data_IF_866032712507
#
_entry.id   IF_866032712507
#
_cell.length_a   1.000
_cell.length_b   1.000
_cell.length_c   1.000
_cell.angle_alpha   90.00
_cell.angle_beta   90.00
_cell.angle_gamma   90.00
#
_symmetry.space_group_name_H-M   'P 1'
#
loop_
_entity.id
_entity.type
_entity.pdbx_description
1 polymer ?
#
# COMPACT_ATOMS: atom_id res chain seq x y z
N UNK A 1 -27.82 -48.86 51.36
CA UNK A 1 -27.48 -47.92 50.39
C UNK A 1 -28.48 -47.05 50.47
N UNK A 2 -28.58 -45.59 51.08
CA UNK A 2 -29.31 -44.74 50.34
C UNK A 2 -28.64 -43.77 50.20
N UNK A 3 -28.50 -43.16 48.52
CA UNK A 3 -28.19 -42.24 48.05
C UNK A 3 -29.52 -41.00 48.41
N UNK A 4 -28.83 -39.92 49.35
CA UNK A 4 -29.80 -39.13 49.15
C UNK A 4 -29.38 -37.95 48.18
N UNK A 5 -30.57 -37.99 47.25
CA UNK A 5 -30.35 -36.71 46.25
C UNK A 5 -31.28 -35.77 46.65
N UNK A 6 -29.96 -34.90 47.28
CA UNK A 6 -30.78 -33.45 47.89
C UNK A 6 -31.45 -32.21 46.59
N UNK A 7 -32.59 -32.75 46.26
CA UNK A 7 -32.73 -31.59 44.63
C UNK A 7 -33.09 -30.00 45.58
N UNK A 8 -32.05 -29.50 45.41
CA UNK A 8 -31.46 -28.24 45.27
C UNK A 8 -33.19 -27.55 45.10
N UNK A 9 -34.03 -27.17 46.35
CA UNK A 9 -34.97 -26.14 46.09
C UNK A 9 -34.79 -24.47 45.82
N UNK A 10 -34.54 -24.79 44.64
CA UNK A 10 -34.62 -23.40 43.70
C UNK A 10 -35.83 -22.36 44.18
N UNK A 11 -35.34 -21.48 44.99
CA UNK A 11 -36.60 -20.41 44.88
C UNK A 11 -36.47 -19.80 43.61
N UNK A 12 -38.42 -19.86 42.92
CA UNK A 12 -38.36 -19.14 41.87
C UNK A 12 -37.88 -17.71 41.35
N UNK A 13 -37.40 -16.96 42.33
CA UNK A 13 -36.81 -15.74 42.17
C UNK A 13 -34.95 -16.04 41.79
N UNK A 14 -34.50 -17.53 42.00
CA UNK A 14 -33.04 -17.60 41.95
C UNK A 14 -32.67 -18.28 40.24
N UNK A 15 -34.00 -18.52 39.59
CA UNK A 15 -34.08 -19.36 38.23
C UNK A 15 -33.96 -17.72 37.31
N UNK A 16 -34.71 -16.99 38.02
CA UNK A 16 -34.70 -15.70 37.10
C UNK A 16 -33.43 -14.76 36.84
N UNK A 17 -33.19 -14.86 37.87
CA UNK A 17 -32.09 -13.84 38.15
C UNK A 17 -30.74 -14.68 37.20
N UNK A 18 -30.68 -15.68 37.12
CA UNK A 18 -29.40 -16.60 36.19
C UNK A 18 -30.25 -16.39 34.91
N UNK A 19 -31.42 -16.52 34.39
CA UNK A 19 -31.91 -16.19 33.11
C UNK A 19 -31.84 -15.09 32.34
N UNK A 20 -31.74 -13.80 33.72
CA UNK A 20 -31.47 -12.48 32.43
C UNK A 20 -29.65 -12.60 32.56
N UNK A 21 -29.03 -13.11 33.75
CA UNK A 21 -27.44 -13.50 33.35
C UNK A 21 -27.15 -13.64 31.80
N UNK A 22 -27.62 -14.78 31.74
CA UNK A 22 -27.19 -15.39 30.63
C UNK A 22 -28.15 -14.68 29.34
N UNK A 23 -28.62 -14.01 29.20
CA UNK A 23 -29.75 -13.31 28.06
C UNK A 23 -28.55 -12.52 28.19
N UNK A 24 -28.23 -11.14 29.14
CA UNK A 24 -27.04 -10.28 28.77
C UNK A 24 -25.47 -11.03 28.33
N UNK A 25 -25.31 -11.92 29.03
CA UNK A 25 -24.00 -12.59 28.17
C UNK A 25 -24.24 -12.56 26.91
N UNK A 26 -25.10 -13.63 26.16
CA UNK A 26 -25.74 -14.06 25.22
C UNK A 26 -25.70 -12.70 24.02
N UNK A 27 -26.74 -11.79 24.85
CA UNK A 27 -26.70 -10.30 23.68
C UNK A 27 -25.20 -9.67 23.79
N UNK A 28 -24.54 -9.79 24.94
CA UNK A 28 -23.02 -8.70 24.94
C UNK A 28 -21.98 -9.75 23.77
N UNK A 29 -22.47 -11.20 23.84
CA UNK A 29 -21.12 -12.24 23.17
C UNK A 29 -22.05 -11.89 21.53
N UNK A 30 -23.03 -11.47 21.42
CA UNK A 30 -23.44 -11.24 20.01
C UNK A 30 -23.64 -9.84 19.24
N UNK A 31 -23.19 -8.90 20.20
CA UNK A 31 -22.82 -8.28 19.64
C UNK A 31 -21.78 -7.46 19.40
N UNK A 32 -20.40 -8.71 20.28
CA UNK A 32 -19.13 -8.51 20.08
C UNK A 32 -18.85 -9.33 18.69
N UNK A 33 -19.37 -10.79 18.65
CA UNK A 33 -20.12 -11.59 16.91
C UNK A 33 -20.47 -10.72 15.86
N UNK A 34 -21.18 -9.59 15.68
CA UNK A 34 -21.56 -8.77 14.92
C UNK A 34 -20.87 -7.45 14.83
N UNK A 35 -19.97 -6.87 15.47
CA UNK A 35 -19.12 -6.22 15.35
C UNK A 35 -18.03 -6.27 14.97
N UNK A 36 -17.24 -7.53 15.56
CA UNK A 36 -16.30 -8.22 15.16
C UNK A 36 -16.10 -8.87 13.21
N UNK A 37 -17.85 -9.43 12.78
CA UNK A 37 -18.13 -9.58 11.54
C UNK A 37 -18.39 -8.36 10.66
N UNK A 38 -18.51 -7.24 11.07
CA UNK A 38 -18.48 -5.72 10.63
C UNK A 38 -17.10 -5.30 10.32
N UNK A 39 -16.28 -5.51 11.44
CA UNK A 39 -14.69 -5.03 11.46
C UNK A 39 -14.19 -5.85 10.11
N UNK A 40 -14.27 -7.00 10.50
CA UNK A 40 -14.23 -7.81 9.76
C UNK A 40 -13.72 -7.68 8.13
N UNK A 41 -15.15 -7.31 7.62
CA UNK A 41 -15.86 -6.94 6.78
C UNK A 41 -15.23 -5.91 5.91
N UNK A 42 -15.22 -4.89 6.66
CA UNK A 42 -14.72 -3.33 6.82
C UNK A 42 -13.37 -3.42 6.56
N UNK A 43 -12.48 -4.57 6.86
CA UNK A 43 -11.05 -4.59 7.17
C UNK A 43 -10.32 -5.59 5.61
N UNK A 44 -11.54 -6.63 5.16
CA UNK A 44 -11.26 -7.02 3.90
C UNK A 44 -11.47 -6.27 2.39
N UNK A 45 -12.68 -5.49 2.95
CA UNK A 45 -12.86 -4.50 1.83
C UNK A 45 -11.78 -3.44 1.61
N UNK A 46 -11.23 -2.77 2.69
CA UNK A 46 -10.33 -1.99 3.04
C UNK A 46 -8.74 -2.42 2.00
N UNK A 47 -8.43 -4.12 2.85
CA UNK A 47 -7.55 -4.51 1.99
C UNK A 47 -7.65 -5.10 0.72
N UNK A 48 -8.84 -5.31 0.02
CA UNK A 48 -9.02 -5.69 -1.48
C UNK A 48 -8.58 -3.92 -2.47
N UNK A 49 -9.36 -2.66 -1.75
CA UNK A 49 -9.15 -1.99 -2.67
C UNK A 49 -7.93 -1.37 -2.23
N UNK A 50 -7.00 -1.16 -1.44
CA UNK A 50 -6.05 -1.15 -1.09
C UNK A 50 -4.69 -1.88 -2.23
N UNK A 51 -5.04 -3.08 -2.62
CA UNK A 51 -4.53 -4.16 -3.34
C UNK A 51 -4.80 -3.12 -5.02
N UNK A 52 -6.07 -3.36 -4.88
CA UNK A 52 -6.92 -2.79 -6.52
C UNK A 52 -5.48 -0.93 -6.71
N UNK A 53 -5.55 -0.32 -5.77
CA UNK A 53 -4.72 0.90 -5.96
C UNK A 53 -3.61 0.91 -6.25
N UNK A 54 -3.04 -0.07 -5.25
CA UNK A 54 -1.79 -0.41 -6.06
C UNK A 54 -1.50 -0.58 -6.86
N UNK A 55 -2.01 -2.00 -7.77
CA UNK A 55 -1.86 -2.55 -9.30
C UNK A 55 -2.50 -1.26 -10.04
N UNK A 56 -3.43 -0.17 -9.75
CA UNK A 56 -3.87 0.80 -10.45
C UNK A 56 -2.61 1.74 -10.73
N UNK A 57 -2.01 2.21 -9.42
CA UNK A 57 -0.56 3.06 -9.45
C UNK A 57 0.94 2.28 -10.40
N UNK A 58 1.10 1.19 -9.91
CA UNK A 58 1.99 0.49 -10.60
C UNK A 58 1.53 0.36 -12.53
N UNK A 59 0.21 0.06 -12.87
CA UNK A 59 0.23 0.07 -14.74
C UNK A 59 0.23 1.90 -14.70
N UNK A 60 -0.14 2.39 -14.15
CA UNK A 60 -0.22 4.02 -14.27
C UNK A 60 1.59 4.46 -14.68
N UNK A 61 1.98 3.82 -13.73
CA UNK A 61 3.86 4.25 -13.32
C UNK A 61 4.45 3.67 -14.75
N UNK A 62 4.00 2.65 -14.90
CA UNK A 62 4.65 1.56 -15.89
C UNK A 62 3.86 2.12 -17.44
N UNK A 63 3.02 2.69 -17.71
CA UNK A 63 2.98 3.42 -19.08
C UNK A 63 3.45 4.77 -18.71
N UNK A 64 3.37 5.68 -17.95
CA UNK A 64 4.00 6.81 -18.04
C UNK A 64 5.85 6.54 -18.22
N UNK A 65 6.22 5.40 -17.41
CA UNK A 65 7.56 5.23 -17.70
C UNK A 65 7.85 4.62 -19.11
N UNK A 66 6.98 3.86 -20.23
CA UNK A 66 6.76 3.27 -21.41
C UNK A 66 6.36 5.08 -22.04
N UNK A 67 5.79 5.70 -22.06
CA UNK A 67 6.02 6.76 -22.96
C UNK A 67 7.16 7.80 -23.03
N UNK A 68 7.81 8.14 -21.72
CA UNK A 68 8.93 8.38 -21.33
C UNK A 68 10.28 7.67 -22.14
N UNK A 69 10.08 6.93 -22.04
CA UNK A 69 11.14 5.52 -22.72
C UNK A 69 10.90 5.93 -24.50
N UNK A 70 9.69 6.30 -24.82
CA UNK A 70 9.48 5.86 -26.20
C UNK A 70 9.64 7.66 -26.58
N UNK A 71 9.94 8.61 -25.76
CA UNK A 71 9.83 9.79 -26.43
C UNK A 71 11.27 10.15 -26.16
N UNK A 72 12.01 9.80 -25.86
CA UNK A 72 13.67 9.65 -25.37
C UNK A 72 14.70 8.91 -26.45
N UNK A 73 13.34 7.94 -27.17
CA UNK A 73 14.56 6.64 -27.68
C UNK A 73 14.93 7.53 -28.77
N UNK A 74 16.16 7.43 -29.19
CA UNK A 74 16.37 7.82 -30.28
C UNK A 74 16.71 9.34 -30.99
N UNK A 75 16.16 10.11 -30.09
CA UNK A 75 15.82 11.41 -30.20
C UNK A 75 17.15 12.23 -29.78
N UNK A 76 17.73 13.04 -30.39
CA UNK A 76 18.91 13.95 -30.14
C UNK A 76 18.61 14.83 -29.52
N UNK A 77 17.58 15.53 -29.03
CA UNK A 77 16.67 16.41 -28.11
C UNK A 77 15.63 15.93 -26.95
N UNK A 78 15.98 14.19 -26.41
CA UNK A 78 15.85 14.13 -25.85
C UNK A 78 15.37 14.48 -24.03
N UNK A 79 16.65 15.71 -24.09
CA UNK A 79 16.32 16.79 -23.11
C UNK A 79 15.07 17.20 -23.18
N UNK A 80 14.98 18.02 -24.16
CA UNK A 80 13.60 18.95 -24.14
C UNK A 80 12.40 18.56 -23.95
N UNK A 81 12.49 16.86 -24.54
CA UNK A 81 11.10 16.00 -24.20
C UNK A 81 10.95 15.43 -22.70
N UNK A 82 12.28 15.58 -21.96
CA UNK A 82 11.86 15.25 -20.04
C UNK A 82 11.81 16.58 -19.62
N UNK A 83 12.41 17.77 -19.80
CA UNK A 83 11.94 18.78 -19.19
C UNK A 83 10.52 19.28 -19.78
N UNK A 84 9.56 18.62 -20.37
CA UNK A 84 8.15 18.95 -20.27
C UNK A 84 7.50 17.84 -19.70
N UNK A 85 8.12 16.91 -19.38
CA UNK A 85 7.37 16.28 -18.48
C UNK A 85 8.20 16.30 -17.21
N UNK A 86 7.23 16.29 -15.71
CA UNK A 86 7.72 15.87 -14.58
C UNK A 86 8.54 15.47 -14.45
N UNK A 87 9.98 15.16 -14.80
CA UNK A 87 10.59 13.95 -14.73
C UNK A 87 11.91 14.88 -14.08
N UNK A 88 12.67 13.94 -13.30
CA UNK A 88 14.07 13.92 -12.73
C UNK A 88 15.08 13.18 -13.57
N UNK A 89 15.91 13.83 -14.03
CA UNK A 89 17.02 13.45 -14.65
C UNK A 89 18.37 13.16 -14.71
N UNK A 90 19.19 12.05 -14.08
CA UNK A 90 20.47 12.85 -14.53
C UNK A 90 21.39 11.92 -15.63
N UNK A 91 22.48 11.98 -15.97
CA UNK A 91 23.43 11.34 -16.90
C UNK A 91 24.44 11.14 -16.23
N UNK A 92 24.86 9.75 -15.80
CA UNK A 92 26.16 9.24 -14.95
C UNK A 92 26.92 8.00 -15.89
N UNK A 93 27.64 8.02 -15.60
CA UNK A 93 28.24 6.79 -16.08
C UNK A 93 27.77 6.11 -17.88
N UNK A 94 27.40 7.09 -18.52
CA UNK A 94 27.08 6.92 -19.71
C UNK A 94 25.55 6.36 -19.54
N UNK A 95 24.61 6.55 -18.89
CA UNK A 95 23.24 6.14 -18.71
C UNK A 95 22.43 7.40 -18.12
N UNK A 96 21.10 7.54 -18.73
CA UNK A 96 20.31 8.73 -19.05
C UNK A 96 19.55 7.42 -17.53
N UNK A 97 19.29 8.09 -15.98
CA UNK A 97 18.57 7.85 -15.45
C UNK A 97 17.39 8.83 -14.97
N UNK A 98 16.45 8.27 -15.18
CA UNK A 98 15.50 8.62 -15.09
C UNK A 98 14.21 8.37 -13.39
N UNK A 99 13.69 9.77 -12.96
CA UNK A 99 12.82 9.41 -11.36
C UNK A 99 11.83 10.17 -11.92
N UNK A 100 11.19 9.20 -11.43
CA UNK A 100 9.61 10.38 -11.34
C UNK A 100 8.99 9.94 -9.81
N UNK A 101 7.96 10.12 -9.42
CA UNK A 101 6.79 9.62 -8.63
C UNK A 101 5.28 9.81 -8.96
N UNK A 102 4.86 8.32 -8.58
CA UNK A 102 3.53 8.16 -8.81
C UNK A 102 2.40 8.23 -7.24
N UNK A 103 1.91 9.00 -6.99
CA UNK A 103 0.68 8.82 -5.98
C UNK A 103 0.24 7.58 -5.78
N UNK A 104 0.11 6.37 -4.83
CA UNK A 104 -0.86 5.34 -5.15
C UNK A 104 -2.02 6.27 -3.92
N UNK A 105 -1.78 6.73 -3.03
CA UNK A 105 -2.98 7.10 -2.22
C UNK A 105 -2.66 8.55 -1.52
N UNK A 106 -3.44 8.58 -0.20
CA UNK A 106 -2.83 9.65 0.05
C UNK A 106 -1.75 9.67 1.55
N UNK A 107 -1.20 8.53 1.29
CA UNK A 107 0.26 8.08 2.05
C UNK A 107 0.90 7.53 1.55
N UNK A 108 1.03 6.88 0.30
CA UNK A 108 2.02 6.16 -0.19
C UNK A 108 2.27 6.75 -1.57
N UNK A 109 3.58 6.96 -1.47
CA UNK A 109 4.12 7.05 -3.01
C UNK A 109 4.82 5.85 -3.28
N UNK A 110 5.04 5.50 -5.18
CA UNK A 110 5.71 4.80 -5.57
C UNK A 110 7.08 5.44 -5.99
N UNK A 111 7.81 5.28 -5.76
CA UNK A 111 9.51 6.21 -6.55
C UNK A 111 9.60 5.02 -8.02
N UNK A 112 9.68 5.61 -8.57
CA UNK A 112 10.10 5.16 -9.97
C UNK A 112 11.61 5.30 -10.87
N UNK A 113 12.59 4.41 -10.67
CA UNK A 113 13.93 5.02 -11.15
C UNK A 113 13.85 4.24 -12.17
N UNK A 114 14.28 4.55 -13.56
CA UNK A 114 14.87 3.57 -14.51
C UNK A 114 16.10 4.19 -15.07
N UNK A 115 17.15 3.55 -15.67
CA UNK A 115 18.06 3.76 -16.40
C UNK A 115 18.09 3.39 -17.90
N UNK A 116 18.73 4.17 -18.74
CA UNK A 116 18.77 4.06 -20.02
C UNK A 116 20.47 4.10 -20.65
N UNK A 117 20.86 3.01 -21.16
CA UNK A 117 22.32 3.38 -21.93
C UNK A 117 22.16 4.06 -23.05
N UNK A 118 22.75 5.06 -22.63
CA UNK A 118 23.31 5.99 -24.06
C UNK A 118 24.44 5.21 -25.07
N UNK A 119 24.51 5.59 -26.40
CA UNK A 119 24.74 5.35 -27.13
C UNK A 119 26.18 5.88 -27.31
N UNK A 120 27.41 5.77 -28.38
CA UNK A 120 28.66 6.67 -28.38
C UNK A 120 28.54 8.20 -28.97
N UNK A 121 27.20 7.96 -29.86
CA UNK A 121 26.42 8.88 -29.69
C UNK A 121 26.20 10.31 -29.04
N UNK A 122 25.67 9.43 -27.48
CA UNK A 122 25.20 10.24 -26.51
C UNK A 122 23.56 10.32 -26.67
N UNK A 123 23.09 9.36 -27.68
CA UNK A 123 21.55 8.96 -28.01
C UNK A 123 21.20 7.82 -27.13
N UNK A 124 19.77 7.74 -26.25
CA UNK A 124 19.19 7.16 -25.47
C UNK A 124 19.00 5.71 -26.99
N UNK A 125 19.77 4.70 -27.26
CA UNK A 125 19.34 4.07 -28.15
C UNK A 125 19.85 2.55 -27.34
N UNK A 126 20.18 2.18 -26.34
CA UNK A 126 20.59 1.24 -25.94
C UNK A 126 19.28 0.41 -24.95
N UNK A 127 19.95 -0.66 -24.77
CA UNK A 127 18.56 -1.24 -23.74
C UNK A 127 18.28 -0.62 -22.68
N UNK A 128 17.06 -0.37 -21.79
CA UNK A 128 17.20 0.09 -20.51
C UNK A 128 16.86 -0.98 -19.64
N UNK A 129 17.21 -0.48 -18.10
CA UNK A 129 17.40 -1.45 -16.88
C UNK A 129 15.82 -0.81 -15.99
N UNK A 130 15.37 -1.30 -15.42
CA UNK A 130 14.17 -1.24 -14.03
C UNK A 130 15.57 -1.42 -13.08
N UNK A 131 15.71 0.52 -12.11
CA UNK A 131 16.80 0.41 -11.29
C UNK A 131 16.06 -0.01 -9.98
N UNK A 132 15.17 0.73 -9.71
CA UNK A 132 14.39 1.21 -8.36
C UNK A 132 12.80 1.14 -8.38
N UNK A 133 12.10 0.20 -8.09
CA UNK A 133 10.24 0.40 -7.72
C UNK A 133 10.32 0.39 -6.32
N UNK A 134 10.31 1.43 -5.68
CA UNK A 134 10.18 1.11 -4.22
C UNK A 134 9.19 1.97 -3.98
N UNK A 135 7.79 1.39 -2.93
CA UNK A 135 6.95 2.50 -2.55
C UNK A 135 7.29 2.66 -1.28
N UNK A 136 7.02 4.41 -0.78
CA UNK A 136 7.52 5.02 0.22
C UNK A 136 6.36 5.68 1.21
N UNK A 137 5.95 5.22 1.91
CA UNK A 137 4.98 6.13 3.52
C UNK A 137 5.49 7.02 3.50
N UNK A 138 4.94 8.03 3.95
CA UNK A 138 5.11 9.53 5.05
C UNK A 138 5.78 9.06 6.10
N UNK A 139 5.87 8.09 6.78
CA UNK A 139 6.73 7.52 7.78
C UNK A 139 8.08 7.53 7.67
N UNK A 140 8.43 6.96 6.19
CA UNK A 140 9.89 7.08 6.17
C UNK A 140 10.64 8.09 5.67
N UNK A 141 9.86 9.03 5.22
CA UNK A 141 10.37 10.66 4.57
C UNK A 141 10.47 11.51 5.62
N UNK A 142 10.24 10.99 7.02
CA UNK A 142 10.77 11.70 8.15
C UNK A 142 12.25 11.09 7.90
N UNK A 143 12.98 9.91 8.07
CA UNK A 143 13.56 9.25 8.44
C UNK A 143 15.13 9.65 7.49
N UNK A 144 14.31 10.06 6.11
CA UNK A 144 15.52 10.15 5.13
C UNK A 144 15.44 11.65 4.51
N UNK A 145 15.36 12.59 5.56
CA UNK A 145 15.67 13.78 5.38
C UNK A 145 17.72 13.67 5.34
N UNK A 146 17.95 13.73 4.40
CA UNK A 146 19.60 13.30 4.48
C UNK A 146 19.89 14.80 5.44
N UNK A 147 20.62 14.89 6.69
CA UNK A 147 21.11 15.73 7.40
C UNK A 147 22.48 16.25 6.64
N UNK A 148 21.74 17.16 6.48
CA UNK A 148 22.50 18.64 4.97
C UNK A 148 22.23 19.56 6.17
N UNK A 149 23.54 19.17 7.28
CA UNK A 149 24.31 19.95 8.47
C UNK A 149 25.65 20.20 7.59
N UNK A 150 26.21 21.23 6.80
CA UNK A 150 26.93 22.28 6.68
C UNK A 150 28.74 21.41 6.85
#
# INVERSE_FOLDING_TARGET
MNGRKSGFSIGTGSISILTLFVVLCLTTFAALALTGARADKALADNAAQAVRDYYAADLEAETHLADILTAVKGDPQWQEALETQDVYYTVENGALTVAFTQQIDARRTLKVRAALMLDQDGLPGGGWQKQLWQVESEQNQQEQKPNLLH
#
